data_IF_192733877444
#
_entry.id   IF_192733877444
#
_cell.length_a   1.000
_cell.length_b   1.000
_cell.length_c   1.000
_cell.angle_alpha   90.00
_cell.angle_beta   90.00
_cell.angle_gamma   90.00
#
_symmetry.space_group_name_H-M   'P 1'
#
loop_
_entity.id
_entity.type
_entity.pdbx_description
1 polymer ?
#
# COMPACT_ATOMS: atom_id res chain seq x y z
N UNK A 1 28.02 -33.90 -4.67
CA UNK A 1 27.73 -32.56 -4.13
C UNK A 1 27.97 -32.40 -2.76
N UNK A 2 28.87 -31.76 -2.43
CA UNK A 2 29.40 -31.57 -0.70
C UNK A 2 28.41 -30.78 -0.35
N UNK A 3 27.47 -31.24 0.65
CA UNK A 3 26.33 -30.87 1.94
C UNK A 3 26.94 -29.81 2.73
N UNK A 4 27.20 -28.60 2.30
CA UNK A 4 27.77 -27.48 3.61
C UNK A 4 26.99 -27.22 4.29
N UNK A 5 27.18 -26.48 5.52
CA UNK A 5 26.40 -25.87 6.51
C UNK A 5 25.73 -25.59 6.03
N UNK A 6 25.57 -24.57 4.90
CA UNK A 6 24.25 -24.09 3.98
C UNK A 6 23.46 -24.84 3.83
N UNK A 7 23.41 -26.00 2.85
CA UNK A 7 22.55 -26.30 2.73
C UNK A 7 21.73 -27.20 3.77
N UNK A 8 22.17 -27.33 4.69
CA UNK A 8 21.62 -27.56 6.09
C UNK A 8 20.67 -26.21 6.69
N UNK A 9 21.35 -25.69 6.90
CA UNK A 9 20.05 -24.10 6.67
C UNK A 9 19.31 -23.86 6.24
N UNK A 10 19.18 -24.40 4.73
CA UNK A 10 18.29 -23.99 4.02
C UNK A 10 17.07 -25.13 3.92
N UNK A 11 17.63 -26.15 4.16
CA UNK A 11 16.59 -27.64 3.93
C UNK A 11 15.92 -27.32 5.41
N UNK A 12 16.71 -26.88 6.52
CA UNK A 12 16.08 -27.00 7.89
C UNK A 12 14.81 -25.82 7.71
N UNK A 13 14.99 -24.32 7.54
CA UNK A 13 13.94 -23.50 7.35
C UNK A 13 12.67 -23.26 6.09
N UNK A 14 13.03 -24.34 5.04
CA UNK A 14 12.65 -23.83 4.22
C UNK A 14 12.40 -25.40 3.41
N UNK A 15 11.00 -25.73 2.82
CA UNK A 15 10.59 -26.47 1.87
C UNK A 15 10.03 -25.93 0.30
N UNK A 16 9.51 -27.16 -0.46
CA UNK A 16 9.11 -26.94 -1.53
C UNK A 16 7.11 -27.54 -1.83
N UNK A 17 6.78 -26.86 -1.90
CA UNK A 17 5.46 -26.94 -1.88
C UNK A 17 4.95 -27.18 -3.49
N UNK A 18 4.14 -27.69 -3.43
CA UNK A 18 3.19 -27.73 -4.96
C UNK A 18 1.93 -26.21 -5.12
N UNK A 19 2.12 -25.38 -5.98
CA UNK A 19 0.78 -24.53 -5.74
C UNK A 19 0.00 -24.36 -7.40
N UNK A 20 -1.29 -24.76 -7.64
CA UNK A 20 -1.32 -24.85 -8.78
C UNK A 20 -0.16 -25.58 -9.98
N UNK A 21 0.03 -26.76 -9.80
CA UNK A 21 1.14 -27.66 -10.83
C UNK A 21 2.28 -26.27 -11.01
N UNK A 22 2.74 -25.19 -9.88
CA UNK A 22 3.90 -24.59 -9.96
C UNK A 22 4.74 -25.14 -8.56
N UNK A 23 5.82 -25.40 -8.74
CA UNK A 23 6.48 -25.52 -7.12
C UNK A 23 6.99 -24.02 -6.90
N UNK A 24 6.45 -23.83 -5.49
CA UNK A 24 7.25 -22.77 -4.88
C UNK A 24 7.53 -23.04 -3.54
N UNK A 25 8.65 -21.99 -3.17
CA UNK A 25 9.79 -22.38 -1.57
C UNK A 25 8.25 -21.84 -0.77
N UNK A 26 8.89 -22.26 0.46
CA UNK A 26 7.69 -21.75 1.42
C UNK A 26 8.72 -21.94 3.01
N UNK A 27 8.44 -21.14 3.71
CA UNK A 27 9.39 -21.06 4.77
C UNK A 27 8.48 -21.85 6.41
N UNK A 28 9.12 -22.52 6.74
CA UNK A 28 8.29 -23.71 7.68
C UNK A 28 7.71 -23.10 8.93
N UNK A 29 8.96 -21.89 9.33
CA UNK A 29 8.26 -21.28 10.73
C UNK A 29 6.77 -20.69 10.50
N UNK A 30 6.87 -19.43 9.36
CA UNK A 30 5.56 -18.04 9.15
C UNK A 30 4.54 -19.00 7.94
N UNK A 31 5.09 -20.45 7.27
CA UNK A 31 3.96 -20.96 6.45
C UNK A 31 3.91 -19.97 5.65
N UNK A 32 4.57 -19.08 5.54
CA UNK A 32 4.35 -17.76 4.10
C UNK A 32 4.80 -18.04 2.97
N UNK A 33 4.81 -18.00 1.53
CA UNK A 33 5.31 -18.28 0.03
C UNK A 33 6.21 -17.64 0.00
N UNK A 34 7.49 -17.70 -0.48
CA UNK A 34 8.25 -17.00 -1.05
C UNK A 34 8.13 -16.22 -2.12
N UNK A 35 8.04 -15.13 -2.40
CA UNK A 35 7.74 -14.31 -3.79
C UNK A 35 9.07 -14.19 -4.77
N UNK A 36 9.36 -14.80 -5.47
CA UNK A 36 10.20 -13.89 -6.67
C UNK A 36 10.58 -12.62 -6.67
N UNK A 37 11.64 -11.64 -6.47
CA UNK A 37 11.64 -10.40 -6.09
C UNK A 37 10.90 -9.58 -7.64
N UNK A 38 11.19 -9.99 -8.56
CA UNK A 38 10.34 -9.86 -9.46
C UNK A 38 8.76 -9.60 -9.74
N UNK A 39 8.50 -10.81 -8.79
CA UNK A 39 6.78 -10.76 -8.88
C UNK A 39 6.37 -9.43 -7.65
N UNK A 40 7.26 -9.08 -7.13
CA UNK A 40 6.79 -7.81 -5.76
C UNK A 40 5.69 -7.15 -6.25
N UNK A 41 5.75 -6.20 -7.05
CA UNK A 41 5.39 -5.38 -7.63
C UNK A 41 3.63 -6.05 -8.24
N UNK A 42 3.49 -7.22 -8.68
CA UNK A 42 2.72 -7.72 -9.87
C UNK A 42 1.43 -7.93 -8.35
N UNK A 43 2.38 -8.63 -7.23
CA UNK A 43 1.44 -9.22 -5.59
C UNK A 43 0.96 -7.92 -5.23
N UNK A 44 1.41 -6.72 -4.99
CA UNK A 44 1.26 -5.50 -4.39
C UNK A 44 -0.05 -4.96 -4.75
N UNK A 45 0.49 -5.00 -6.22
CA UNK A 45 -0.60 -5.00 -7.26
C UNK A 45 -1.79 -5.06 -6.66
N UNK A 46 -2.02 -6.24 -7.21
CA UNK A 46 -3.22 -7.51 -7.36
C UNK A 46 -3.70 -7.27 -6.00
N UNK A 47 -3.13 -7.42 -4.76
CA UNK A 47 -3.69 -7.10 -3.22
C UNK A 47 -4.44 -5.60 -2.74
N UNK A 48 -3.31 -4.65 -3.51
CA UNK A 48 -3.75 -3.42 -3.59
C UNK A 48 -4.97 -2.81 -3.48
N UNK A 49 -5.47 -3.37 -5.07
CA UNK A 49 -6.86 -3.43 -5.96
C UNK A 49 -7.64 -4.00 -5.25
N UNK A 50 -7.12 -5.48 -4.76
CA UNK A 50 -8.66 -6.10 -3.96
C UNK A 50 -9.34 -5.72 -2.52
N UNK A 51 -8.02 -5.05 -1.92
CA UNK A 51 -8.50 -4.56 -1.00
C UNK A 51 -9.23 -3.19 -0.94
N UNK A 52 -9.18 -2.31 -2.12
CA UNK A 52 -9.51 -1.42 -2.09
C UNK A 52 -9.20 -0.01 -2.48
N UNK A 53 -7.94 -0.14 -2.68
CA UNK A 53 -6.51 1.04 -2.53
C UNK A 53 -6.48 1.30 -1.43
N UNK A 54 -6.50 0.43 -0.14
CA UNK A 54 -6.47 0.72 1.67
C UNK A 54 -5.04 1.37 1.52
N UNK A 55 -4.57 2.01 2.36
CA UNK A 55 -3.42 2.56 2.83
C UNK A 55 -2.61 1.41 3.18
N UNK A 56 -0.91 1.95 3.10
CA UNK A 56 0.03 0.86 3.21
C UNK A 56 0.11 0.04 4.27
N UNK A 57 -0.22 -0.03 5.66
CA UNK A 57 -0.16 -0.36 6.68
C UNK A 57 -1.03 -1.70 6.14
N UNK A 58 -2.37 -1.39 6.01
CA UNK A 58 -3.50 -2.48 5.34
C UNK A 58 -2.84 -3.61 4.36
N UNK A 59 -2.56 -2.72 3.52
CA UNK A 59 -1.62 -3.58 2.15
C UNK A 59 -0.80 -4.75 2.71
N UNK A 60 0.05 -4.18 3.63
CA UNK A 60 1.43 -5.02 3.95
C UNK A 60 0.94 -6.34 5.06
N UNK A 61 -0.24 -5.60 5.55
CA UNK A 61 -0.58 -6.47 6.91
C UNK A 61 -1.25 -7.77 5.57
N UNK A 62 -1.89 -7.54 4.50
CA UNK A 62 -2.73 -8.41 4.05
C UNK A 62 -2.01 -9.87 2.91
N UNK A 63 -0.17 -8.90 2.64
CA UNK A 63 0.53 -9.37 2.15
C UNK A 63 1.47 -10.45 2.94
N UNK A 64 1.04 -10.21 4.13
CA UNK A 64 2.09 -10.87 5.14
C UNK A 64 1.14 -12.14 5.78
N UNK A 65 0.15 -11.91 5.75
CA UNK A 65 -0.90 -13.03 5.83
C UNK A 65 -0.50 -14.73 4.73
N UNK A 66 0.39 -14.25 3.41
CA UNK A 66 0.47 -15.32 2.50
C UNK A 66 1.58 -15.07 2.23
N UNK A 67 2.39 -14.38 2.13
CA UNK A 67 4.08 -13.87 1.92
C UNK A 67 4.82 -13.70 2.94
N UNK A 68 6.55 -13.84 2.90
CA UNK A 68 7.21 -13.52 3.75
C UNK A 68 8.08 -12.90 3.97
N UNK A 69 8.75 -12.41 2.47
CA UNK A 69 9.70 -12.26 1.96
C UNK A 69 9.16 -10.58 1.22
N UNK A 70 8.30 -10.14 1.47
CA UNK A 70 8.18 -9.19 0.84
C UNK A 70 7.84 -8.00 1.55
N UNK A 71 9.22 -6.39 1.52
CA UNK A 71 9.16 -5.58 2.55
C UNK A 71 8.14 -4.82 2.52
N UNK A 72 7.95 -4.08 3.86
CA UNK A 72 7.10 -2.65 3.53
C UNK A 72 7.85 -1.54 2.84
N UNK A 73 8.87 -1.62 2.52
CA UNK A 73 9.26 -0.26 1.76
C UNK A 73 9.06 -0.65 -0.28
N UNK A 74 8.88 -1.72 0.06
CA UNK A 74 8.44 -1.69 -1.52
C UNK A 74 6.71 -1.72 -1.66
N UNK A 75 6.01 -1.91 -1.16
CA UNK A 75 4.56 -1.68 -0.37
C UNK A 75 4.44 0.05 -0.58
N UNK A 76 4.99 0.63 -0.35
CA UNK A 76 5.03 2.47 0.05
C UNK A 76 5.54 2.82 -1.35
N UNK A 77 6.52 1.85 -1.54
CA UNK A 77 7.00 3.02 -2.74
C UNK A 77 5.80 2.92 -3.80
N UNK A 78 5.32 1.36 -4.01
CA UNK A 78 4.16 1.26 -5.35
C UNK A 78 3.24 2.27 -4.58
N UNK A 79 2.29 2.18 -3.50
CA UNK A 79 1.12 3.17 -3.39
C UNK A 79 1.51 4.50 -3.03
N UNK A 80 2.70 5.08 -3.19
CA UNK A 80 2.98 6.41 -3.41
C UNK A 80 2.86 6.85 -4.82
N UNK A 81 3.08 5.82 -5.84
CA UNK A 81 3.03 5.86 -7.37
C UNK A 81 1.23 5.38 -7.71
N UNK A 82 0.89 5.38 -6.79
CA UNK A 82 -0.69 4.80 -7.16
C UNK A 82 -1.56 6.16 -7.94
N UNK A 83 -2.11 6.41 -8.68
CA UNK A 83 -2.79 7.62 -9.58
C UNK A 83 -3.84 7.70 -8.66
N UNK A 84 -4.40 6.83 -7.99
CA UNK A 84 -6.07 6.73 -7.49
C UNK A 84 -5.54 7.16 -6.51
N UNK A 85 -4.94 6.42 -5.70
CA UNK A 85 -4.34 7.02 -4.04
C UNK A 85 -4.09 8.26 -4.27
N UNK A 86 -3.25 8.86 -4.95
CA UNK A 86 -2.83 10.57 -5.38
C UNK A 86 -3.63 11.38 -5.68
N UNK A 87 -4.91 10.96 -6.20
CA UNK A 87 -5.88 11.65 -6.88
C UNK A 87 -6.86 11.69 -5.38
N UNK A 88 -6.79 10.80 -4.54
CA UNK A 88 -7.74 10.68 -3.61
C UNK A 88 -6.98 11.80 -2.43
N UNK A 89 -5.56 11.63 -2.25
CA UNK A 89 -5.27 12.40 -1.40
C UNK A 89 -4.95 14.35 -1.43
N UNK A 90 -5.11 14.10 -3.01
CA UNK A 90 -5.14 15.93 -3.42
C UNK A 90 -6.50 16.21 -3.18
N UNK A 91 -7.66 15.33 -3.29
CA UNK A 91 -9.28 16.05 -3.35
C UNK A 91 -9.32 16.05 -1.64
N UNK A 92 -8.03 15.48 -0.84
CA UNK A 92 -8.66 15.58 0.97
C UNK A 92 -7.50 16.72 0.97
N UNK A 93 -6.37 17.14 0.48
CA UNK A 93 -5.65 18.17 0.95
C UNK A 93 -6.69 19.81 0.80
N UNK A 94 -7.07 19.74 -0.49
CA UNK A 94 -7.67 20.97 -0.60
C UNK A 94 -8.95 20.98 0.04
N UNK A 95 -9.69 20.38 0.14
CA UNK A 95 -10.74 20.19 0.96
C UNK A 95 -10.06 20.83 3.11
N UNK A 96 -9.28 19.99 3.33
CA UNK A 96 -8.43 21.00 4.47
C UNK A 96 -8.16 22.01 4.24
N UNK A 97 -7.46 22.64 2.99
CA UNK A 97 -6.92 23.96 2.88
C UNK A 97 -7.79 25.01 2.73
N UNK A 98 -9.25 24.81 2.26
CA UNK A 98 -10.33 25.48 2.43
C UNK A 98 -10.81 25.51 3.67
N UNK A 99 -10.73 24.92 4.49
CA UNK A 99 -11.22 24.81 5.88
C UNK A 99 -10.90 25.39 7.00
N UNK A 100 -9.33 25.37 6.69
CA UNK A 100 -7.71 26.10 7.53
C UNK A 100 -8.01 27.42 6.90
N UNK A 101 -8.43 27.96 5.57
CA UNK A 101 -8.36 29.78 5.18
C UNK A 101 -9.53 30.20 6.04
N UNK A 102 -10.97 29.62 6.30
CA UNK A 102 -11.70 30.19 7.05
C UNK A 102 -11.39 30.50 8.30
N UNK A 103 -10.67 29.58 9.16
CA UNK A 103 -10.18 29.32 10.54
C UNK A 103 -9.16 30.79 10.68
N UNK A 104 -8.20 31.45 9.42
CA UNK A 104 -7.57 32.51 9.42
C UNK A 104 -8.04 33.69 8.77
N UNK A 105 -9.51 34.22 8.84
CA UNK A 105 -9.64 35.67 8.60
C UNK A 105 -9.84 36.28 9.50
N UNK A 106 -9.20 36.93 9.71
CA UNK A 106 -9.22 38.53 11.17
C UNK A 106 -10.57 38.56 10.78
N UNK A 107 -10.91 39.12 12.11
CA UNK A 107 -12.04 39.30 12.36
C UNK A 107 -12.74 41.03 11.79
N UNK A 108 -11.70 41.53 11.41
CA UNK A 108 -12.01 42.85 10.34
C UNK A 108 -12.14 43.05 9.41
N UNK A 109 -12.48 41.47 9.17
CA UNK A 109 -12.96 41.34 7.28
C UNK A 109 -14.43 40.88 7.38
N UNK A 110 -15.00 40.70 8.61
CA UNK A 110 -16.72 40.28 8.89
C UNK A 110 -17.74 41.12 7.89
N UNK A 111 -17.41 42.36 8.53
CA UNK A 111 -18.26 43.78 7.76
C UNK A 111 -18.19 43.73 6.50
N UNK A 112 -17.26 42.96 5.48
CA UNK A 112 -18.08 43.08 3.69
C UNK A 112 -18.28 41.85 3.33
N UNK A 113 -19.72 41.47 3.60
CA UNK A 113 -20.08 39.99 3.23
C UNK A 113 -20.28 40.08 1.51
N UNK A 114 -19.41 39.00 1.31
CA UNK A 114 -19.68 38.59 -0.39
C UNK A 114 -21.60 39.39 -0.74
N UNK A 115 -21.53 39.86 -1.19
CA UNK A 115 -22.72 40.10 -2.30
C UNK A 115 -23.15 38.78 -3.33
N UNK A 116 -24.75 38.33 -2.56
CA UNK A 116 -25.02 37.03 -3.59
C UNK A 116 -24.96 37.44 -4.80
N UNK A 117 -24.62 36.50 -5.79
CA UNK A 117 -24.80 36.94 -7.39
C UNK A 117 -26.22 36.95 -7.27
N UNK A 118 -27.00 37.46 -8.24
CA UNK A 118 -28.24 37.70 -8.22
C UNK A 118 -28.49 36.32 -9.69
N UNK A 119 -29.34 35.40 -9.41
CA UNK A 119 -30.02 34.54 -10.17
C UNK A 119 -30.78 34.66 -10.81
N UNK A 120 -30.92 35.75 -12.07
CA UNK A 120 -31.43 35.66 -13.19
C UNK A 120 -31.12 34.33 -14.00
N UNK A 121 -31.85 33.55 -14.55
CA UNK A 121 -33.56 33.64 -14.75
C UNK A 121 -34.53 32.48 -13.98
#
# INVERSE_FOLDING_TARGET
>A
MRKDRRYYHVVDKFELIEVVGVQRVRRKRDLGIMAVIDNFTNIIIDIHVAIRHKGETKTHKKIKEHYSNIPMSNVKNYIANCDRCMEKSTKKYERRCCAAYFSFIPERARASGPSRPSKFT
#
